data_IF_311858748433
#
_entry.id   IF_311858748433
#
_cell.length_a   1.000
_cell.length_b   1.000
_cell.length_c   1.000
_cell.angle_alpha   90.00
_cell.angle_beta   90.00
_cell.angle_gamma   90.00
#
_symmetry.space_group_name_H-M   'P 1'
#
loop_
_entity.id
_entity.type
_entity.pdbx_description
1 polymer ?
#
# COMPACT_ATOMS: atom_id res chain seq x y z
N UNK A 1 11.55 -2.85 -34.19
CA UNK A 1 11.39 -2.29 -32.54
C UNK A 1 12.01 -2.89 -31.64
N UNK A 2 12.93 -2.11 -30.99
CA UNK A 2 14.15 -2.71 -30.12
C UNK A 2 13.74 -3.41 -28.85
N UNK A 3 14.34 -4.87 -28.82
CA UNK A 3 13.74 -5.98 -28.04
C UNK A 3 13.24 -5.36 -26.27
N UNK A 4 14.10 -4.53 -25.91
CA UNK A 4 14.49 -3.79 -24.90
C UNK A 4 12.53 -3.38 -24.87
N UNK A 5 12.61 -1.88 -25.84
CA UNK A 5 11.58 -1.47 -25.26
C UNK A 5 9.79 -2.23 -25.32
N UNK A 6 9.72 -3.87 -26.01
CA UNK A 6 9.01 -4.16 -26.23
C UNK A 6 9.03 -4.86 -24.51
N UNK A 7 9.63 -5.06 -23.85
CA UNK A 7 10.29 -5.96 -22.06
C UNK A 7 9.80 -5.18 -21.82
N UNK A 8 10.24 -3.58 -21.70
CA UNK A 8 9.48 -2.89 -20.83
C UNK A 8 8.17 -2.60 -21.05
N UNK A 9 7.74 -2.60 -22.26
CA UNK A 9 6.25 -2.66 -21.96
C UNK A 9 5.34 -3.70 -21.61
N UNK A 10 5.99 -5.02 -21.69
CA UNK A 10 5.67 -6.74 -21.14
C UNK A 10 5.77 -6.09 -19.69
N UNK A 11 6.80 -5.71 -19.27
CA UNK A 11 6.35 -5.41 -17.47
C UNK A 11 5.63 -4.69 -17.08
N UNK A 12 5.44 -3.46 -18.01
CA UNK A 12 4.34 -2.39 -17.34
C UNK A 12 3.24 -3.17 -17.29
N UNK A 13 2.88 -3.66 -18.78
CA UNK A 13 1.65 -4.65 -18.45
C UNK A 13 1.39 -5.91 -17.44
N UNK A 14 2.36 -6.52 -17.54
CA UNK A 14 2.49 -7.52 -16.34
C UNK A 14 2.01 -6.76 -14.66
N UNK A 15 3.15 -5.85 -14.81
CA UNK A 15 2.76 -5.43 -13.18
C UNK A 15 1.41 -4.38 -13.23
N UNK A 16 0.67 -3.92 -14.20
CA UNK A 16 -1.08 -3.72 -13.85
C UNK A 16 -1.72 -4.61 -13.59
N UNK A 17 -1.61 -6.05 -14.91
CA UNK A 17 -2.13 -7.01 -14.58
C UNK A 17 -2.22 -8.02 -12.96
N UNK A 18 -0.58 -7.62 -12.66
CA UNK A 18 -0.47 -8.18 -11.35
C UNK A 18 -1.60 -8.01 -10.02
N UNK A 19 -1.26 -6.52 -10.04
CA UNK A 19 -2.09 -5.69 -9.30
C UNK A 19 -3.64 -5.60 -9.17
N UNK A 20 -4.24 -6.10 -10.46
CA UNK A 20 -6.11 -6.07 -10.47
C UNK A 20 -5.84 -6.98 -9.89
N UNK A 21 -4.85 -8.73 -10.42
CA UNK A 21 -5.11 -9.86 -9.83
C UNK A 21 -4.98 -9.95 -8.24
N UNK A 22 -3.74 -8.93 -7.60
CA UNK A 22 -3.61 -8.80 -6.57
C UNK A 22 -4.90 -8.59 -5.38
N UNK A 23 -5.53 -7.65 -6.20
CA UNK A 23 -6.72 -6.86 -5.49
C UNK A 23 -7.75 -8.21 -5.18
N UNK A 24 -8.01 -8.81 -6.09
CA UNK A 24 -9.27 -9.65 -6.22
C UNK A 24 -9.06 -11.11 -5.23
N UNK A 25 -7.18 -11.28 -5.32
CA UNK A 25 -7.16 -12.27 -4.82
C UNK A 25 -6.92 -12.17 -3.43
N UNK A 26 -6.62 -10.66 -2.67
CA UNK A 26 -6.94 -10.30 -1.59
C UNK A 26 -7.84 -10.30 -0.30
N UNK A 27 -9.01 -9.69 -1.98
CA UNK A 27 -10.78 -10.10 -1.13
C UNK A 27 -11.11 -11.31 -0.55
N UNK A 28 -10.37 -12.61 -1.49
CA UNK A 28 -10.38 -13.81 -1.14
C UNK A 28 -9.79 -14.39 0.30
N UNK A 29 -8.43 -13.66 0.62
CA UNK A 29 -7.73 -13.88 1.75
C UNK A 29 -8.39 -13.58 2.89
N UNK A 30 -8.50 -12.68 2.15
CA UNK A 30 -9.14 -11.74 3.60
C UNK A 30 -10.18 -12.45 4.55
N UNK A 31 -11.33 -13.11 3.14
CA UNK A 31 -12.69 -13.71 3.55
C UNK A 31 -12.44 -14.96 3.94
N UNK A 32 -10.96 -15.59 3.75
CA UNK A 32 -10.60 -16.97 4.18
C UNK A 32 -10.19 -16.73 5.47
N UNK A 33 -9.29 -15.91 5.86
CA UNK A 33 -8.19 -16.06 6.65
C UNK A 33 -9.21 -15.21 8.07
N UNK A 34 -10.26 -14.62 7.74
CA UNK A 34 -11.37 -14.39 8.72
C UNK A 34 -12.13 -15.23 8.84
N UNK A 35 -12.53 -16.38 7.97
CA UNK A 35 -13.20 -17.45 8.08
C UNK A 35 -12.76 -18.85 9.05
N UNK A 36 -11.53 -18.54 8.49
CA UNK A 36 -10.14 -19.66 9.88
C UNK A 36 -10.72 -18.77 11.31
N UNK A 37 -10.32 -17.74 11.49
CA UNK A 37 -9.85 -17.14 12.44
C UNK A 37 -11.37 -17.15 13.53
N UNK A 38 -12.37 -17.09 13.31
CA UNK A 38 -14.00 -17.36 13.48
C UNK A 38 -14.01 -18.75 13.24
N UNK A 39 -13.44 -19.61 13.08
CA UNK A 39 -13.75 -21.01 13.49
C UNK A 39 -15.23 -21.25 12.29
N UNK A 40 -14.95 -20.69 11.13
CA UNK A 40 -16.35 -20.94 10.55
C UNK A 40 -15.50 -20.92 8.64
N UNK A 41 -16.10 -21.58 7.81
CA UNK A 41 -15.81 -21.75 6.50
C UNK A 41 -15.45 -20.38 5.95
N UNK A 42 -14.28 -19.64 5.24
CA UNK A 42 -15.12 -18.73 3.95
C UNK A 42 -15.55 -19.03 3.22
N UNK A 43 -15.89 -18.52 1.94
CA UNK A 43 -16.24 -18.75 0.51
C UNK A 43 -15.59 -20.57 0.34
N UNK A 44 -16.54 -20.83 -0.42
CA UNK A 44 -16.66 -22.56 -0.67
C UNK A 44 -17.09 -23.05 -1.41
N UNK A 45 -18.41 -22.92 -2.21
CA UNK A 45 -19.02 -22.69 -3.31
C UNK A 45 -18.41 -22.69 -4.39
N UNK A 46 -17.90 -21.51 -4.54
CA UNK A 46 -17.69 -21.21 -6.26
C UNK A 46 -16.24 -21.80 -6.66
N UNK A 47 -16.37 -22.12 -7.57
CA UNK A 47 -15.45 -23.15 -7.63
C UNK A 47 -14.29 -24.30 -6.95
N UNK A 48 -13.48 -24.83 -7.06
CA UNK A 48 -12.38 -25.39 -5.84
C UNK A 48 -12.59 -25.00 -4.50
N UNK A 49 -12.48 -25.50 -3.59
CA UNK A 49 -12.90 -24.16 -2.55
C UNK A 49 -13.17 -22.87 -2.51
N UNK A 50 -13.84 -22.59 -3.13
CA UNK A 50 -14.28 -21.22 -3.56
C UNK A 50 -13.09 -20.39 -3.91
N UNK A 51 -12.45 -20.90 -4.97
CA UNK A 51 -11.46 -19.64 -5.75
C UNK A 51 -11.97 -18.95 -6.51
N UNK A 52 -12.67 -19.10 -7.12
CA UNK A 52 -13.43 -18.59 -8.17
C UNK A 52 -14.56 -17.20 -7.80
N UNK A 53 -14.31 -17.17 -6.49
CA UNK A 53 -15.20 -16.24 -5.74
C UNK A 53 -15.40 -14.77 -6.56
N UNK A 54 -14.08 -14.38 -6.31
CA UNK A 54 -13.73 -13.24 -7.03
C UNK A 54 -14.01 -12.50 -8.38
N UNK A 55 -14.36 -13.59 -9.21
CA UNK A 55 -14.64 -13.84 -10.41
C UNK A 55 -16.01 -13.50 -10.12
N UNK A 56 -17.17 -14.10 -9.48
CA UNK A 56 -18.65 -14.38 -9.11
C UNK A 56 -18.96 -12.67 -8.56
N UNK A 57 -17.78 -12.47 -7.89
CA UNK A 57 -17.96 -10.97 -7.50
C UNK A 57 -17.96 -9.72 -8.50
N UNK A 58 -16.92 -9.72 -9.40
CA UNK A 58 -16.90 -9.16 -9.39
C UNK A 58 -17.81 -8.61 -11.07
N UNK A 59 -18.26 -9.90 -12.11
CA UNK A 59 -19.54 -10.58 -12.47
C UNK A 59 -20.57 -9.79 -12.02
N UNK A 60 -20.99 -10.57 -10.57
CA UNK A 60 -21.77 -9.44 -10.11
C UNK A 60 -22.19 -8.08 -10.30
N UNK A 61 -21.60 -7.54 -9.83
CA UNK A 61 -21.08 -5.92 -9.72
C UNK A 61 -21.17 -5.51 -11.36
N UNK A 62 -20.62 -6.05 -12.33
CA UNK A 62 -20.59 -5.37 -13.82
C UNK A 62 -22.17 -5.82 -14.08
N UNK A 63 -22.84 -6.51 -13.55
CA UNK A 63 -24.37 -7.11 -13.91
C UNK A 63 -25.35 -6.20 -13.18
N UNK A 64 -24.79 -5.74 -12.01
CA UNK A 64 -25.74 -4.89 -11.31
C UNK A 64 -26.08 -3.79 -11.61
N UNK A 65 -27.65 -3.44 -11.38
CA UNK A 65 -27.81 -1.81 -11.98
C UNK A 65 -27.71 -0.72 -11.23
N UNK A 66 -26.68 0.16 -12.27
CA UNK A 66 -26.24 1.30 -11.86
C UNK A 66 -27.16 1.98 -11.50
N UNK A 67 -27.48 2.50 -10.03
CA UNK A 67 -28.36 2.98 -9.32
C UNK A 67 -27.48 4.65 -8.79
N UNK A 68 -28.13 6.33 -9.38
CA UNK A 68 -27.54 7.70 -9.04
C UNK A 68 -28.23 8.19 -8.44
N UNK A 69 -28.22 9.09 -7.33
CA UNK A 69 -29.61 9.85 -6.47
C UNK A 69 -29.76 11.05 -7.61
N UNK A 70 -31.12 11.26 -8.14
CA UNK A 70 -31.24 12.40 -8.78
C UNK A 70 -30.63 13.64 -8.13
N UNK A 71 -30.46 13.99 -6.80
CA UNK A 71 -30.02 15.06 -6.28
C UNK A 71 -28.19 15.22 -6.65
N UNK A 72 -27.55 14.28 -6.79
CA UNK A 72 -26.16 13.83 -7.00
C UNK A 72 -25.41 14.63 -7.92
N UNK A 73 -24.33 15.56 -8.41
CA UNK A 73 -23.46 15.79 -9.60
C UNK A 73 -22.96 15.04 -10.23
N UNK A 74 -23.62 14.93 -11.55
CA UNK A 74 -23.18 13.57 -12.52
C UNK A 74 -21.50 13.72 -12.41
N UNK A 75 -21.20 14.81 -13.06
CA UNK A 75 -19.71 14.70 -13.06
C UNK A 75 -18.95 14.43 -12.44
N UNK A 76 -18.91 14.72 -11.16
CA UNK A 76 -18.14 14.65 -9.64
C UNK A 76 -18.34 12.98 -8.90
N UNK A 77 -19.41 12.88 -9.09
CA UNK A 77 -19.94 11.31 -8.96
C UNK A 77 -19.29 10.00 -9.94
N UNK A 78 -18.90 10.66 -10.79
CA UNK A 78 -18.20 9.89 -12.15
C UNK A 78 -16.51 9.62 -11.61
N UNK A 79 -16.28 10.82 -11.34
CA UNK A 79 -14.82 11.27 -11.61
C UNK A 79 -14.42 10.65 -9.83
N UNK A 80 -15.01 10.80 -9.04
CA UNK A 80 -14.57 10.53 -7.93
C UNK A 80 -13.64 8.88 -7.64
N UNK A 81 -14.59 7.99 -7.73
CA UNK A 81 -13.72 7.07 -8.50
C UNK A 81 -12.90 6.56 -8.98
N UNK A 82 -13.20 7.33 -9.77
CA UNK A 82 -11.59 6.97 -11.24
C UNK A 82 -10.75 7.54 -10.78
N UNK A 83 -11.03 8.54 -9.88
CA UNK A 83 -9.55 9.59 -9.30
C UNK A 83 -9.01 9.05 -8.20
N UNK A 84 -9.57 8.03 -7.63
CA UNK A 84 -8.83 7.24 -6.39
C UNK A 84 -8.64 6.23 -6.95
N UNK A 85 -8.97 5.59 -8.09
CA UNK A 85 -8.37 4.32 -8.67
C UNK A 85 -7.26 4.73 -9.06
N UNK A 86 -7.05 5.78 -10.05
CA UNK A 86 -6.20 6.01 -10.68
C UNK A 86 -4.90 6.81 -10.29
N UNK A 87 -4.78 7.12 -9.23
CA UNK A 87 -4.00 7.33 -7.69
C UNK A 87 -3.45 6.60 -7.31
N UNK A 88 -4.23 5.22 -6.96
CA UNK A 88 -3.45 4.01 -6.26
C UNK A 88 -2.65 3.34 -7.24
N UNK A 89 -3.26 3.00 -8.36
CA UNK A 89 -1.97 2.21 -9.88
C UNK A 89 -1.27 3.54 -10.19
N UNK A 90 -1.00 4.57 -10.12
CA UNK A 90 0.13 5.69 -9.90
C UNK A 90 0.96 5.68 -8.63
N UNK A 91 0.81 5.62 -7.88
CA UNK A 91 1.32 5.78 -7.09
C UNK A 91 2.19 4.20 -6.72
N UNK A 92 1.40 2.95 -6.72
CA UNK A 92 2.50 1.95 -7.10
C UNK A 92 3.05 1.82 -8.27
N UNK A 93 3.35 2.49 -9.85
CA UNK A 93 4.06 2.63 -10.66
C UNK A 93 5.07 3.05 -10.41
N UNK A 94 5.47 3.71 -9.23
CA UNK A 94 7.05 4.36 -8.80
C UNK A 94 7.59 3.26 -8.37
N UNK A 95 7.31 2.43 -7.59
CA UNK A 95 7.72 1.40 -6.53
C UNK A 95 8.41 0.39 -8.02
N UNK A 96 9.69 0.24 -7.08
CA UNK A 96 10.64 -0.67 -7.70
C UNK A 96 10.90 -2.19 -7.04
N UNK A 97 9.81 -3.45 -7.64
CA UNK A 97 9.49 -4.75 -7.50
C UNK A 97 10.48 -5.57 -7.58
N UNK A 98 12.08 -5.04 -8.22
CA UNK A 98 13.29 -6.33 -8.22
C UNK A 98 14.20 -5.67 -8.70
N UNK A 99 15.40 -6.13 -9.00
CA UNK A 99 17.00 -5.80 -9.03
C UNK A 99 16.95 -6.07 -10.75
N UNK A 100 17.69 -4.93 -11.30
CA UNK A 100 18.08 -4.90 -12.83
C UNK A 100 18.58 -6.72 -13.08
N UNK A 101 17.58 -6.67 -14.73
CA UNK A 101 17.60 -8.84 -15.11
C UNK A 101 17.69 -8.82 -16.41
N UNK A 102 18.62 -9.34 -16.72
CA UNK A 102 18.73 -9.71 -18.25
C UNK A 102 18.19 -10.68 -18.52
N UNK A 103 17.09 -11.02 -17.82
CA UNK A 103 16.12 -12.50 -18.11
C UNK A 103 16.96 -13.99 -19.03
N UNK A 104 17.72 -13.87 -18.11
CA UNK A 104 18.90 -15.75 -18.20
C UNK A 104 19.96 -15.04 -19.22
N UNK A 105 20.09 -14.05 -19.94
CA UNK A 105 20.96 -13.26 -20.81
C UNK A 105 20.50 -12.98 -22.29
N UNK A 106 19.19 -13.38 -22.54
CA UNK A 106 17.91 -13.07 -23.76
C UNK A 106 18.43 -11.26 -24.07
N UNK A 107 18.41 -10.59 -22.62
CA UNK A 107 19.07 -9.47 -23.16
C UNK A 107 20.01 -8.70 -22.93
N UNK A 108 20.64 -8.02 -24.15
CA UNK A 108 21.74 -7.27 -24.64
C UNK A 108 22.13 -6.37 -23.11
N UNK A 109 20.87 -5.71 -23.05
CA UNK A 109 21.22 -4.77 -21.69
C UNK A 109 19.94 -5.21 -20.17
N UNK A 110 20.20 -4.94 -19.22
CA UNK A 110 19.64 -4.75 -18.52
C UNK A 110 18.52 -4.63 -18.17
N UNK A 111 17.45 -4.58 -17.77
CA UNK A 111 16.15 -4.00 -17.73
C UNK A 111 15.54 -3.99 -16.29
N UNK A 112 15.22 -2.95 -15.42
CA UNK A 112 14.60 -2.66 -14.58
C UNK A 112 12.93 -3.51 -14.41
N UNK A 113 13.13 -3.89 -13.19
CA UNK A 113 12.08 -4.68 -12.69
C UNK A 113 11.13 -3.00 -11.67
N UNK A 114 10.41 -2.66 -12.53
CA UNK A 114 9.25 -1.35 -11.98
C UNK A 114 9.02 -1.09 -13.17
N UNK A 115 7.72 -0.07 -12.92
CA UNK A 115 6.72 0.73 -13.99
C UNK A 115 8.04 1.82 -14.59
N UNK A 116 8.32 2.89 -13.17
CA UNK A 116 9.58 4.49 -13.54
C UNK A 116 10.42 3.85 -12.47
N UNK A 117 11.46 4.90 -12.67
CA UNK A 117 12.63 4.97 -11.75
C UNK A 117 12.80 6.42 -11.92
N UNK A 118 12.50 7.10 -10.99
CA UNK A 118 12.61 9.13 -11.02
C UNK A 118 13.39 8.98 -9.52
N UNK A 119 14.42 9.51 -9.75
CA UNK A 119 15.44 10.00 -8.93
C UNK A 119 14.83 10.67 -7.09
N UNK A 120 13.17 11.14 -7.73
CA UNK A 120 12.46 11.57 -6.32
C UNK A 120 11.35 10.99 -6.25
N UNK A 121 11.68 9.19 -6.06
CA UNK A 121 10.39 8.44 -6.16
C UNK A 121 9.53 8.14 -4.85
N UNK A 122 9.75 8.49 -3.72
CA UNK A 122 9.04 8.73 -2.42
C UNK A 122 8.10 10.37 -2.78
N UNK A 123 8.74 11.21 -3.18
CA UNK A 123 7.91 12.17 -3.41
C UNK A 123 7.15 12.27 -3.86
N UNK A 124 6.90 11.67 -5.38
CA UNK A 124 5.86 11.64 -6.17
C UNK A 124 5.15 9.92 -5.68
N UNK A 125 5.35 9.73 -4.86
CA UNK A 125 4.43 8.48 -4.09
C UNK A 125 3.39 9.34 -3.56
N UNK A 126 4.10 10.27 -2.60
CA UNK A 126 3.54 10.99 -1.51
C UNK A 126 2.56 11.75 -2.09
N UNK A 127 2.83 12.36 -3.17
CA UNK A 127 2.42 13.40 -4.42
C UNK A 127 0.78 13.05 -4.51
N UNK A 128 1.19 11.92 -5.22
CA UNK A 128 0.14 10.97 -6.04
C UNK A 128 -0.81 10.20 -5.01
N UNK A 129 -0.67 9.65 -3.61
CA UNK A 129 -1.49 9.10 -2.80
C UNK A 129 -2.21 10.21 -1.96
N UNK A 130 -1.67 11.53 -1.34
CA UNK A 130 -2.36 12.56 -1.13
C UNK A 130 -3.46 12.92 -2.63
N UNK A 131 -3.17 12.99 -3.59
CA UNK A 131 -4.56 13.16 -4.69
C UNK A 131 -5.64 11.91 -4.84
N UNK A 132 -5.61 10.91 -4.03
CA UNK A 132 -6.52 9.53 -3.47
C UNK A 132 -7.54 10.25 -2.79
N UNK A 133 -6.81 11.53 -2.09
CA UNK A 133 -8.07 11.76 -0.92
C UNK A 133 -9.05 12.76 -1.69
N UNK A 134 -8.70 13.30 -2.27
CA UNK A 134 -9.72 14.27 -3.63
C UNK A 134 -10.91 12.98 -3.61
N UNK A 135 -10.32 11.77 -4.11
CA UNK A 135 -11.56 11.04 -4.67
C UNK A 135 -12.65 10.98 -3.59
N UNK A 136 -12.21 10.10 -2.56
CA UNK A 136 -12.71 10.36 -1.20
C UNK A 136 -13.66 11.10 -1.01
N UNK A 137 -13.32 12.36 -0.71
CA UNK A 137 -13.82 14.07 -0.48
C UNK A 137 -14.73 13.81 -1.52
N UNK A 138 -14.52 14.19 -2.95
CA UNK A 138 -15.37 14.27 -3.99
C UNK A 138 -16.81 13.82 -3.48
N UNK A 139 -16.47 12.12 -3.73
CA UNK A 139 -17.23 10.75 -3.78
C UNK A 139 -18.23 11.40 -2.60
N UNK A 140 -18.11 12.02 -1.46
CA UNK A 140 -18.79 12.44 -0.21
C UNK A 140 -19.82 13.98 -0.87
N UNK A 141 -19.13 14.84 -1.39
CA UNK A 141 -19.60 15.97 -1.87
C UNK A 141 -20.72 15.36 -2.99
N UNK A 142 -20.08 14.69 -3.83
CA UNK A 142 -21.10 14.74 -5.09
C UNK A 142 -22.52 13.58 -4.43
N UNK A 143 -22.43 12.94 -3.67
CA UNK A 143 -23.27 12.21 -3.30
C UNK A 143 -24.54 13.09 -3.27
N UNK A 144 -24.40 14.41 -2.65
CA UNK A 144 -25.86 15.16 -1.48
C UNK A 144 -26.28 14.45 -0.82
N UNK A 145 -25.72 13.49 0.20
CA UNK A 145 -25.93 12.96 1.32
C UNK A 145 -25.48 13.55 2.45
N UNK A 146 -26.27 13.62 3.31
CA UNK A 146 -25.60 13.98 4.82
C UNK A 146 -24.61 13.27 5.53
N UNK A 147 -24.83 11.57 5.65
CA UNK A 147 -23.79 10.58 5.58
C UNK A 147 -23.00 10.98 4.80
N UNK A 148 -22.84 10.67 3.99
CA UNK A 148 -22.10 10.41 2.58
C UNK A 148 -20.92 11.85 3.10
N UNK A 149 -21.39 12.98 3.17
CA UNK A 149 -20.56 14.12 3.35
C UNK A 149 -19.64 14.12 4.42
N UNK A 150 -20.47 14.02 5.66
CA UNK A 150 -19.67 13.48 7.14
C UNK A 150 -18.68 12.11 6.94
N UNK A 151 -18.87 10.96 6.03
CA UNK A 151 -17.90 10.32 5.82
C UNK A 151 -16.46 10.69 5.14
N UNK A 152 -16.81 11.37 3.99
CA UNK A 152 -15.82 11.95 3.19
C UNK A 152 -14.96 12.94 3.77
N UNK A 153 -15.60 13.64 4.80
CA UNK A 153 -14.62 14.82 5.59
C UNK A 153 -13.88 13.91 6.54
N UNK A 154 -14.78 12.74 7.17
CA UNK A 154 -13.93 11.84 8.41
C UNK A 154 -12.64 11.43 7.69
N UNK A 155 -13.05 10.62 6.66
CA UNK A 155 -12.16 9.97 5.93
C UNK A 155 -10.64 11.33 5.49
N UNK A 156 -11.13 12.15 5.00
CA UNK A 156 -10.34 13.19 4.92
C UNK A 156 -9.04 13.57 5.91
N UNK A 157 -9.79 14.12 6.39
CA UNK A 157 -8.96 14.53 8.22
C UNK A 157 -7.97 13.66 8.63
N UNK A 158 -8.58 11.98 8.69
CA UNK A 158 -8.00 11.00 8.94
C UNK A 158 -6.26 11.01 7.99
N UNK A 159 -6.93 10.55 6.83
CA UNK A 159 -5.63 10.69 5.73
C UNK A 159 -4.90 11.89 5.78
N UNK A 160 -5.39 13.10 6.13
CA UNK A 160 -4.38 14.01 6.10
C UNK A 160 -3.40 14.33 7.17
N UNK A 161 -4.17 13.90 8.70
CA UNK A 161 -3.56 13.54 9.98
C UNK A 161 -1.77 12.74 9.72
N UNK A 162 -2.44 11.60 9.02
CA UNK A 162 -1.79 10.72 9.96
C UNK A 162 -0.93 10.53 8.42
N UNK A 163 -0.95 10.98 7.33
CA UNK A 163 0.14 11.46 6.37
C UNK A 163 1.11 12.15 6.70
N UNK A 164 1.10 13.63 7.66
CA UNK A 164 2.20 13.87 8.14
C UNK A 164 3.51 13.31 9.22
N UNK A 165 2.67 12.16 10.03
CA UNK A 165 3.25 11.48 10.72
C UNK A 165 3.88 10.39 9.76
N UNK A 166 3.57 9.65 8.81
CA UNK A 166 4.22 8.94 7.88
C UNK A 166 4.71 9.55 7.31
N UNK A 167 4.92 10.74 7.00
CA UNK A 167 5.93 11.89 6.12
C UNK A 167 7.29 11.63 6.57
N UNK A 168 6.99 12.59 7.95
CA UNK A 168 8.42 12.41 8.95
C UNK A 168 9.14 10.94 9.25
N UNK A 169 8.74 9.88 9.70
CA UNK A 169 9.41 8.95 9.63
C UNK A 169 9.89 7.94 8.67
N UNK A 170 9.45 8.53 7.39
CA UNK A 170 10.09 7.95 6.03
C UNK A 170 11.00 9.22 5.77
N UNK A 171 11.08 10.52 6.73
CA UNK A 171 12.39 11.21 6.09
C UNK A 171 13.11 11.23 7.18
N UNK A 172 13.65 10.41 7.87
CA UNK A 172 14.51 9.74 9.11
C UNK A 172 14.80 8.56 8.28
N UNK A 173 14.46 7.94 7.06
CA UNK A 173 14.74 7.07 6.03
C UNK A 173 15.94 7.58 5.06
N UNK A 174 15.31 8.40 4.55
CA UNK A 174 15.88 9.38 3.52
C UNK A 174 17.38 10.08 3.96
N UNK A 175 17.13 10.30 5.59
CA UNK A 175 18.24 10.90 6.16
C UNK A 175 19.54 9.86 6.32
N UNK A 176 19.48 8.56 6.20
CA UNK A 176 20.08 7.31 6.63
C UNK A 176 21.04 6.74 5.40
N UNK A 177 19.89 6.90 4.40
CA UNK A 177 20.22 6.51 2.80
C UNK A 177 20.62 7.70 2.15
N UNK A 178 20.65 8.98 2.22
CA UNK A 178 20.83 9.97 1.35
C UNK A 178 20.54 10.28 0.08
N UNK A 179 19.44 9.43 -0.53
CA UNK A 179 18.43 9.61 -1.36
C UNK A 179 16.98 9.47 -1.36
N UNK A 180 16.18 10.20 -2.52
CA UNK A 180 15.21 9.90 -2.50
C UNK A 180 14.59 9.22 -3.35
N UNK A 181 15.34 8.47 -3.94
CA UNK A 181 15.13 7.44 -5.22
C UNK A 181 14.83 5.79 -4.38
N UNK A 182 13.74 5.71 -4.27
CA UNK A 182 13.40 4.03 -3.50
C UNK A 182 14.25 2.93 -3.61
N UNK A 183 14.69 3.11 -5.28
CA UNK A 183 15.92 1.76 -5.97
C UNK A 183 17.18 2.29 -5.34
N UNK A 184 17.51 3.62 -4.96
CA UNK A 184 18.82 3.35 -4.11
C UNK A 184 18.70 3.29 -3.21
N UNK A 185 17.55 3.74 -2.07
CA UNK A 185 17.69 2.98 -0.60
C UNK A 185 17.01 1.72 -0.51
N UNK A 186 16.83 0.75 -1.64
CA UNK A 186 16.75 -0.32 -2.07
C UNK A 186 18.52 -1.19 -1.48
N UNK A 187 18.81 -0.44 -2.38
CA UNK A 187 20.55 -0.67 -2.89
C UNK A 187 21.23 -0.69 -2.20
N UNK A 188 20.97 0.26 -1.14
CA UNK A 188 21.55 0.89 0.32
C UNK A 188 21.61 0.01 1.39
N UNK A 189 20.70 -1.05 1.24
CA UNK A 189 20.26 -2.19 2.44
C UNK A 189 21.13 -3.23 1.51
N UNK A 190 22.03 -3.17 0.49
CA UNK A 190 22.70 -4.37 0.41
C UNK A 190 23.41 -4.97 1.14
N UNK A 191 23.68 -6.36 1.04
CA UNK A 191 25.11 -6.41 2.14
C UNK A 191 24.48 -7.11 3.66
N UNK A 192 25.23 -7.18 4.93
CA UNK A 192 24.85 -7.75 6.27
C UNK A 192 26.26 -6.88 6.87
N UNK A 193 25.59 -6.72 8.27
CA UNK A 193 26.28 -6.39 9.02
C UNK A 193 27.02 -7.81 10.11
N UNK A 194 28.12 -7.58 10.09
CA UNK A 194 28.64 -8.32 11.39
C UNK A 194 28.84 -10.15 10.08
N UNK A 195 28.29 -9.92 9.15
CA UNK A 195 28.38 -11.41 8.41
C UNK A 195 27.40 -12.36 8.65
N UNK A 196 26.53 -11.59 9.68
CA UNK A 196 25.30 -12.55 9.48
C UNK A 196 23.78 -12.04 9.69
N UNK A 197 23.60 -10.65 10.12
CA UNK A 197 22.55 -9.81 9.86
C UNK A 197 22.40 -9.13 8.52
N UNK A 198 21.43 -8.86 8.18
CA UNK A 198 20.60 -8.33 7.10
C UNK A 198 20.77 -6.80 6.96
N UNK A 199 21.28 -5.42 6.17
CA UNK A 199 21.66 -4.58 6.20
C UNK A 199 20.31 -3.54 6.16
N UNK A 200 19.18 -3.89 6.96
CA UNK A 200 17.52 -3.79 7.11
C UNK A 200 17.65 -2.47 7.45
N UNK A 201 17.67 -1.54 6.99
CA UNK A 201 16.57 0.15 8.24
C UNK A 201 16.18 -0.32 9.49
N UNK A 202 15.41 -1.34 9.43
CA UNK A 202 14.53 -1.52 10.31
C UNK A 202 15.27 -1.60 11.40
N UNK A 203 16.42 -2.01 11.83
CA UNK A 203 17.29 -2.09 12.57
C UNK A 203 17.89 -0.71 13.27
N UNK A 204 18.13 -0.35 12.23
CA UNK A 204 18.28 1.22 12.77
C UNK A 204 17.45 2.53 12.91
N UNK A 205 15.93 1.90 12.45
CA UNK A 205 14.93 3.04 12.77
C UNK A 205 13.76 2.04 13.34
N UNK A 206 13.61 1.73 14.33
CA UNK A 206 12.24 0.57 14.82
C UNK A 206 11.32 1.41 15.22
N UNK A 207 11.64 2.92 16.04
CA UNK A 207 10.43 3.34 16.45
C UNK A 207 9.87 3.70 14.65
N UNK A 208 10.86 4.20 14.00
CA UNK A 208 10.25 5.04 12.56
C UNK A 208 9.29 3.72 11.57
N UNK A 209 9.53 2.46 12.16
CA UNK A 209 8.62 1.46 11.62
C UNK A 209 7.75 0.85 11.64
N UNK A 210 7.76 1.23 13.28
CA UNK A 210 6.51 1.07 13.96
C UNK A 210 5.28 2.31 13.92
N UNK A 211 5.56 3.69 13.56
CA UNK A 211 4.93 4.95 13.26
C UNK A 211 4.54 4.26 11.74
N UNK A 212 5.46 4.22 10.67
CA UNK A 212 5.47 3.38 9.74
C UNK A 212 3.84 2.72 9.63
N UNK A 213 4.14 1.60 10.21
CA UNK A 213 2.73 0.73 10.26
C UNK A 213 1.96 0.96 10.73
N UNK A 214 1.90 1.80 11.76
CA UNK A 214 0.58 1.92 11.96
C UNK A 214 -0.15 3.10 11.22
N UNK A 215 0.74 4.28 10.72
CA UNK A 215 -0.13 5.17 9.81
C UNK A 215 -0.15 4.48 8.83
N UNK A 216 0.07 3.24 7.95
CA UNK A 216 -0.27 3.20 6.89
C UNK A 216 -1.81 1.72 6.77
N UNK A 217 -1.55 1.46 8.08
CA UNK A 217 -3.00 0.66 8.11
C UNK A 217 -4.27 2.10 8.35
N UNK A 218 -3.67 3.38 8.91
CA UNK A 218 -5.12 4.36 8.85
C UNK A 218 -4.59 4.87 7.38
N UNK A 219 -3.57 5.15 6.55
CA UNK A 219 -3.91 5.54 5.33
C UNK A 219 -4.27 4.84 4.25
N UNK A 220 -4.61 2.92 4.60
CA UNK A 220 -5.94 2.53 3.80
C UNK A 220 -7.05 2.22 4.32
N UNK A 221 -7.46 2.94 5.26
CA UNK A 221 -8.66 3.18 5.76
C UNK A 221 -9.15 1.89 6.00
N UNK A 222 -8.10 1.17 6.80
CA UNK A 222 -8.77 -0.37 7.56
C UNK A 222 -8.59 -0.25 8.74
N UNK A 223 -9.69 -1.37 9.45
CA UNK A 223 -9.66 -1.16 11.38
C UNK A 223 -8.39 -1.62 11.39
N UNK A 224 -8.04 -0.71 12.66
CA UNK A 224 -9.07 -0.39 13.85
C UNK A 224 -9.63 1.31 13.33
N UNK A 225 -8.80 1.67 11.98
CA UNK A 225 -9.12 3.26 11.55
C UNK A 225 -9.95 3.09 10.53
N UNK A 226 -10.82 2.27 10.48
CA UNK A 226 -11.73 2.67 9.33
C UNK A 226 -13.22 3.27 9.71
N UNK A 227 -12.73 4.34 9.44
CA UNK A 227 -14.38 5.64 10.04
C UNK A 227 -14.63 6.18 8.58
N UNK A 228 -13.94 6.17 7.28
CA UNK A 228 -14.44 6.10 6.52
C UNK A 228 -16.23 5.52 6.33
N UNK A 229 -15.81 4.13 6.26
CA UNK A 229 -17.19 3.14 6.02
C UNK A 229 -17.95 3.36 7.28
N UNK A 230 -17.80 3.42 8.39
CA UNK A 230 -18.08 3.12 9.59
C UNK A 230 -19.71 3.02 9.94
N UNK A 231 -19.78 1.75 9.49
CA UNK A 231 -21.58 1.11 9.25
C UNK A 231 -22.59 1.19 10.30
N UNK A 232 -21.97 1.66 11.81
CA UNK A 232 -22.51 1.30 12.79
C UNK A 232 -23.02 3.21 13.34
N UNK A 233 -22.33 3.98 12.24
CA UNK A 233 -22.57 5.56 12.36
C UNK A 233 -22.93 6.36 11.37
N UNK A 234 -23.16 5.69 10.15
CA UNK A 234 -22.54 6.49 8.76
C UNK A 234 -23.49 5.76 7.59
N UNK A 235 -23.90 4.34 7.98
CA UNK A 235 -24.72 3.39 7.39
C UNK A 235 -23.32 2.71 6.27
N UNK A 236 -22.65 3.67 5.59
CA UNK A 236 -21.20 3.11 4.70
C UNK A 236 -20.67 4.41 4.02
N UNK A 237 -20.75 5.42 5.48
CA UNK A 237 -20.16 6.54 4.36
C UNK A 237 -20.04 7.70 3.59
N UNK A 238 -19.02 7.60 2.69
CA UNK A 238 -18.74 8.33 1.62
C UNK A 238 -19.47 7.19 0.41
N UNK A 239 -19.31 5.87 0.69
CA UNK A 239 -19.51 4.80 -0.76
C UNK A 239 -21.33 4.39 -0.39
N UNK A 240 -22.26 4.96 0.58
CA UNK A 240 -23.51 5.13 0.80
C UNK A 240 -24.37 4.72 -0.08
N UNK A 241 -24.04 5.78 -1.71
CA UNK A 241 -25.09 6.06 -2.60
C UNK A 241 -24.56 5.61 -3.77
N UNK A 242 -23.22 4.86 -3.80
CA UNK A 242 -22.70 4.10 -5.14
C UNK A 242 -23.27 2.87 -5.35
N UNK A 243 -23.39 2.55 -6.02
CA UNK A 243 -23.47 0.73 -6.61
C UNK A 243 -23.16 0.33 -7.87
N UNK A 244 -23.04 -1.14 -7.93
CA UNK A 244 -22.46 -1.70 -9.02
C UNK A 244 -21.04 -1.22 -9.57
N UNK A 245 -20.56 -1.30 -10.89
CA UNK A 245 -18.94 -0.92 -10.89
C UNK A 245 -18.84 0.58 -9.96
N UNK A 246 -19.27 1.77 -10.05
CA UNK A 246 -19.08 2.61 -9.28
C UNK A 246 -18.42 2.41 -7.69
N UNK A 247 -19.44 1.39 -7.68
CA UNK A 247 -18.61 1.08 -5.90
C UNK A 247 -17.47 0.19 -5.55
N UNK A 248 -17.59 -0.35 -6.76
CA UNK A 248 -16.21 -1.30 -6.75
C UNK A 248 -15.37 -0.76 -7.27
N UNK A 249 -14.83 0.49 -7.38
CA UNK A 249 -13.29 0.79 -7.60
C UNK A 249 -13.17 1.99 -6.57
N UNK A 250 -13.62 1.91 -5.29
CA UNK A 250 -13.13 2.36 -4.22
C UNK A 250 -12.69 1.22 -3.75
N UNK A 251 -13.51 0.16 -3.36
CA UNK A 251 -12.42 -1.18 -2.63
C UNK A 251 -11.20 -1.55 -2.96
N UNK A 252 -11.67 -1.74 -4.24
CA UNK A 252 -10.05 -1.78 -5.44
C UNK A 252 -8.86 -0.91 -4.47
N UNK A 253 -9.18 0.34 -5.19
CA UNK A 253 -8.03 1.30 -4.57
C UNK A 253 -7.71 0.97 -3.52
N UNK A 254 -8.33 0.99 -2.39
CA UNK A 254 -7.85 0.89 -0.82
C UNK A 254 -7.01 -0.58 -0.95
N UNK A 255 -7.62 -1.22 -1.84
CA UNK A 255 -6.61 -2.93 -1.78
C UNK A 255 -5.09 -2.51 -2.24
N UNK A 256 -5.29 -1.89 -3.57
CA UNK A 256 -4.04 -1.17 -4.17
C UNK A 256 -3.17 -0.74 -3.29
N UNK A 257 -3.25 0.28 -2.45
CA UNK A 257 -3.17 1.35 -1.75
C UNK A 257 -2.30 0.35 -0.46
N UNK A 258 -2.71 -0.74 0.26
CA UNK A 258 -2.60 -1.36 0.96
C UNK A 258 -1.29 -2.13 0.54
N UNK A 259 -1.25 -2.56 -0.65
CA UNK A 259 -0.21 -3.32 -1.71
C UNK A 259 0.97 -2.23 -1.51
N UNK A 260 0.70 -1.31 -2.34
CA UNK A 260 1.03 -0.12 -2.10
C UNK A 260 2.61 0.13 -1.55
N UNK A 261 1.41 0.17 0.22
CA UNK A 261 1.98 0.68 1.85
C UNK A 261 2.91 -0.19 1.85
N UNK A 262 2.33 -1.52 1.87
CA UNK A 262 3.15 -2.84 1.70
C UNK A 262 4.80 -2.84 1.23
N UNK A 263 4.87 -2.54 -0.31
CA UNK A 263 5.68 -2.44 -1.34
C UNK A 263 6.91 -1.45 -0.58
N UNK A 264 6.53 -0.17 -0.40
CA UNK A 264 7.47 0.71 0.15
C UNK A 264 8.36 0.37 1.51
N UNK A 265 7.03 -0.02 2.60
CA UNK A 265 7.52 -0.54 3.80
C UNK A 265 8.84 -1.59 3.74
N UNK A 266 8.62 -2.66 2.79
CA UNK A 266 9.47 -3.72 2.28
C UNK A 266 10.92 -2.35 1.46
N UNK A 267 10.49 -2.10 0.73
CA UNK A 267 11.57 -1.07 0.25
C UNK A 267 12.39 -0.27 1.46
N UNK A 268 11.52 0.52 2.06
CA UNK A 268 12.26 1.39 2.86
C UNK A 268 13.00 0.97 4.17
N UNK A 269 12.26 -0.34 4.98
CA UNK A 269 12.57 -0.75 5.89
C UNK A 269 13.38 -2.26 5.84
N UNK A 270 13.01 -3.55 4.95
CA UNK A 270 13.19 -4.57 4.67
C UNK A 270 14.30 -4.93 3.58
N UNK A 271 15.19 -4.01 3.13
CA UNK A 271 15.90 -4.29 2.05
C UNK A 271 15.19 -4.47 0.61
N UNK A 272 13.97 -4.71 0.52
CA UNK A 272 13.12 -4.73 -0.98
C UNK A 272 13.56 -6.17 -1.35
N UNK A 273 14.23 -6.23 -2.47
CA UNK A 273 14.45 -7.91 -2.77
C UNK A 273 16.02 -8.42 -2.52
N UNK A 274 16.84 -7.46 -1.60
CA UNK A 274 17.72 -8.46 -0.76
C UNK A 274 17.53 -9.07 0.56
N UNK A 275 17.61 -10.34 0.58
CA UNK A 275 17.32 -10.87 2.00
C UNK A 275 15.84 -11.18 2.15
N UNK A 276 15.71 -12.97 2.35
CA UNK A 276 14.47 -13.04 2.67
C UNK A 276 13.77 -12.77 3.98
N UNK A 277 15.12 -13.53 5.22
CA UNK A 277 14.83 -12.73 6.76
C UNK A 277 16.03 -12.08 7.33
N UNK A 278 15.72 -11.66 8.60
CA UNK A 278 16.68 -10.69 9.37
C UNK A 278 17.98 -11.15 9.09
N UNK A 279 18.24 -12.69 9.17
CA UNK A 279 19.60 -13.17 9.42
C UNK A 279 19.78 -14.00 7.69
N UNK A 280 21.40 -13.46 7.36
CA UNK A 280 21.82 -14.50 6.57
C UNK A 280 21.79 -15.49 6.12
N UNK A 281 21.38 -16.19 5.30
CA UNK A 281 20.87 -17.54 5.08
C UNK A 281 21.93 -17.97 3.60
N UNK A 282 21.79 -19.55 3.76
CA UNK A 282 22.73 -19.79 2.43
C UNK A 282 21.97 -19.52 1.32
N UNK A 283 20.44 -19.01 1.14
CA UNK A 283 19.53 -19.22 0.09
C UNK A 283 20.07 -17.36 -0.60
N UNK A 284 20.50 -16.74 0.44
CA UNK A 284 20.77 -15.11 -0.06
C UNK A 284 21.86 -15.55 -1.60
N UNK A 285 22.41 -15.68 -1.62
CA UNK A 285 23.38 -16.05 -2.68
C UNK A 285 22.62 -16.47 -3.78
N UNK A 286 22.45 -17.35 -3.35
CA UNK A 286 21.60 -18.22 -4.15
C UNK A 286 20.10 -17.03 -5.41
N UNK A 287 19.75 -16.49 -4.45
CA UNK A 287 18.49 -15.41 -4.80
C UNK A 287 19.14 -14.45 -5.67
N UNK A 288 20.58 -13.78 -5.20
CA UNK A 288 21.05 -13.13 -6.36
C UNK A 288 21.70 -13.78 -7.71
N UNK A 289 22.55 -15.13 -7.22
CA UNK A 289 22.79 -15.64 -8.89
C UNK A 289 21.77 -15.96 -9.49
N UNK A 290 20.66 -16.35 -9.37
CA UNK A 290 19.38 -16.81 -10.23
C UNK A 290 18.32 -15.68 -10.56
N UNK A 291 18.27 -14.60 -9.73
CA UNK A 291 18.07 -13.34 -10.40
C UNK A 291 16.55 -13.33 -10.02
N UNK A 292 15.99 -14.00 -8.64
CA UNK A 292 14.86 -14.11 -8.08
C UNK A 292 14.48 -13.46 -6.61
N UNK A 293 15.24 -12.09 -6.70
CA UNK A 293 14.92 -11.26 -5.37
C UNK A 293 13.44 -10.71 -5.62
N UNK A 294 12.73 -10.91 -6.95
CA UNK A 294 11.30 -10.29 -7.21
C UNK A 294 10.60 -10.94 -6.42
N UNK A 295 10.90 -12.58 -6.24
CA UNK A 295 9.89 -13.33 -5.24
C UNK A 295 10.13 -13.04 -3.77
N UNK A 296 11.22 -12.88 -3.26
CA UNK A 296 11.89 -12.20 -1.92
C UNK A 296 11.15 -11.00 -1.77
N UNK A 297 11.04 -10.11 -2.56
CA UNK A 297 10.07 -8.63 -2.72
C UNK A 297 8.93 -9.40 -2.13
N UNK A 298 7.85 -10.00 -3.48
CA UNK A 298 6.38 -10.47 -3.03
C UNK A 298 5.97 -10.96 -1.80
N UNK A 299 7.26 -12.05 -1.34
CA UNK A 299 7.02 -12.77 -0.26
C UNK A 299 7.02 -11.60 1.16
N UNK A 300 8.40 -10.85 1.24
CA UNK A 300 7.88 -9.78 2.27
C UNK A 300 6.26 -8.75 2.41
N UNK A 301 6.30 -8.57 1.14
CA UNK A 301 5.09 -7.87 0.97
C UNK A 301 3.85 -8.64 1.19
N UNK A 302 3.62 -9.91 1.31
CA UNK A 302 2.87 -10.96 1.30
C UNK A 302 2.87 -10.91 2.72
N UNK A 303 4.13 -11.12 3.56
CA UNK A 303 3.97 -11.25 4.81
C UNK A 303 2.85 -9.65 5.94
N UNK A 304 3.52 -8.26 5.39
CA UNK A 304 2.56 -6.96 5.50
C UNK A 304 1.06 -7.34 4.98
N UNK A 305 0.64 -7.57 4.24
CA UNK A 305 -0.39 -7.86 3.88
C UNK A 305 -1.22 -8.88 4.40
N UNK A 306 -0.71 -9.91 4.99
CA UNK A 306 -1.36 -10.58 6.13
C UNK A 306 -1.50 -9.93 7.48
N UNK A 307 -0.61 -9.16 7.93
CA UNK A 307 -0.53 -8.27 8.59
C UNK A 307 -1.53 -7.25 8.71
N UNK A 308 -1.75 -7.06 7.71
CA UNK A 308 -3.40 -5.40 7.87
C UNK A 308 -4.23 -6.77 7.98
N UNK A 309 -4.68 -7.69 6.94
CA UNK A 309 -5.45 -8.71 7.13
C UNK A 309 -5.93 -9.38 8.78
N UNK A 310 -4.60 -9.66 9.25
CA UNK A 310 -4.40 -10.38 11.20
C UNK A 310 -5.28 -9.12 11.60
N UNK A 311 -4.65 -7.50 11.26
CA UNK A 311 -5.09 -6.46 12.29
C UNK A 311 -6.84 -6.04 12.54
N UNK A 312 -7.00 -6.05 11.47
CA UNK A 312 -8.50 -6.09 10.70
C UNK A 312 -9.82 -6.79 11.96
N UNK A 313 -9.10 -8.39 12.16
CA UNK A 313 -9.77 -9.03 12.21
C UNK A 313 -9.17 -8.93 14.09
N UNK A 314 -8.58 -8.97 14.88
CA UNK A 314 -8.19 -8.97 15.90
C UNK A 314 -8.51 -7.51 16.97
N UNK A 315 -8.45 -6.65 16.42
CA UNK A 315 -8.45 -5.10 16.89
C UNK A 315 -9.31 -4.61 17.03
N UNK A 316 -10.10 -4.16 18.18
CA UNK A 316 -11.68 -3.53 18.56
C UNK A 316 -11.27 -1.94 17.47
N UNK A 317 -11.91 -1.53 16.90
CA UNK A 317 -12.21 -0.08 16.33
C UNK A 317 -12.08 1.00 17.54
N UNK A 318 -11.48 2.29 17.50
CA UNK A 318 -10.96 3.34 17.48
C UNK A 318 -12.07 4.27 17.97
N UNK A 319 -12.52 5.75 18.48
CA UNK A 319 -13.39 6.64 18.41
C UNK A 319 -12.57 7.43 17.89
N UNK A 320 -13.39 7.97 16.81
CA UNK A 320 -12.85 9.32 15.86
C UNK A 320 -12.24 10.54 16.68
N UNK A 321 -12.35 10.78 18.24
CA UNK A 321 -11.73 11.69 19.01
C UNK A 321 -10.17 11.14 18.92
N UNK A 322 -10.20 9.65 19.85
CA UNK A 322 -9.19 8.98 20.44
C UNK A 322 -8.55 8.79 18.94
N UNK A 323 -8.77 8.51 17.80
CA UNK A 323 -7.91 8.54 16.82
C UNK A 323 -7.38 9.76 16.36
N UNK A 324 -7.70 11.01 16.28
CA UNK A 324 -7.32 12.35 16.10
C UNK A 324 -6.50 12.70 16.89
N UNK A 325 -6.92 12.33 18.38
CA UNK A 325 -5.73 12.78 19.66
C UNK A 325 -4.31 11.82 19.56
N UNK A 326 -4.37 10.35 19.45
CA UNK A 326 -3.46 9.56 18.80
C UNK A 326 -2.44 9.38 17.80
N UNK A 327 -2.93 10.99 17.00
CA UNK A 327 -2.26 10.94 15.46
C UNK A 327 -1.68 12.22 16.03
N UNK A 328 -2.01 13.54 15.94
CA UNK A 328 -1.19 14.55 16.92
C UNK A 328 -0.95 14.67 17.94
N UNK A 329 -1.25 14.30 19.22
CA UNK A 329 -0.61 14.61 20.05
C UNK A 329 0.22 13.43 20.51
N UNK A 330 0.25 11.95 19.53
CA UNK A 330 1.28 10.69 20.11
C UNK A 330 2.22 10.34 18.85
N UNK A 331 1.75 10.13 17.81
CA UNK A 331 2.34 10.20 16.19
C UNK A 331 3.42 10.95 15.90
N UNK A 332 2.68 12.14 15.55
CA UNK A 332 3.04 13.23 15.02
C UNK A 332 4.66 13.72 16.20
N UNK A 333 4.72 13.82 17.46
CA UNK A 333 5.87 14.50 18.27
C UNK A 333 6.38 13.24 17.52
N UNK A 334 6.17 12.24 18.24
CA UNK A 334 7.51 11.00 18.14
C UNK A 334 7.71 10.73 16.97
N UNK A 335 7.29 10.37 15.92
CA UNK A 335 7.89 10.74 15.00
C UNK A 335 9.23 11.81 13.87
N UNK A 336 8.58 13.13 14.96
CA UNK A 336 9.43 14.63 14.61
C UNK A 336 10.72 13.59 15.50
N UNK A 337 10.60 13.55 16.87
CA UNK A 337 11.86 13.36 17.72
C UNK A 337 12.72 11.83 17.46
N UNK A 338 12.05 11.14 16.64
CA UNK A 338 12.84 9.91 16.04
C UNK A 338 13.47 10.88 14.49
N UNK A 339 13.11 11.26 14.20
CA UNK A 339 13.66 12.50 12.93
C UNK A 339 14.85 13.06 12.98
N UNK A 340 14.42 13.59 14.62
CA UNK A 340 15.81 15.04 14.93
C UNK A 340 16.96 13.75 15.73
N UNK A 341 16.43 12.88 16.74
CA UNK A 341 17.50 12.09 17.11
C UNK A 341 18.26 10.99 15.84
N UNK A 342 17.47 11.33 14.67
CA UNK A 342 18.28 10.19 13.41
C UNK A 342 19.22 11.29 12.77
N UNK A 343 18.82 12.27 12.87
CA UNK A 343 19.66 13.95 12.36
C UNK A 343 20.94 13.83 13.12
N UNK A 344 21.09 13.84 14.23
CA UNK A 344 21.55 14.09 15.20
C UNK A 344 23.05 12.91 15.25
N UNK A 345 22.18 11.48 15.27
CA UNK A 345 23.17 10.56 14.82
C UNK A 345 24.02 10.55 13.55
N UNK A 346 22.89 10.59 12.42
CA UNK A 346 24.12 11.01 10.91
C UNK A 346 24.96 11.85 11.28
N UNK A 347 24.65 13.33 11.63
CA UNK A 347 25.62 14.51 12.35
C UNK A 347 26.71 14.24 12.68
N UNK A 348 26.59 12.99 13.83
CA UNK A 348 27.61 12.33 14.80
C UNK A 348 28.60 11.90 14.09
N UNK A 349 28.13 10.79 12.85
CA UNK A 349 28.56 10.02 12.77
C UNK A 349 29.80 10.14 11.43
N UNK A 350 28.81 11.37 10.38
CA UNK A 350 29.17 11.80 9.29
C UNK A 350 30.32 12.78 9.41
N UNK A 351 30.29 13.88 10.98
CA UNK A 351 31.23 14.78 11.08
C UNK A 351 32.51 14.43 12.10
#
# INVERSE_FOLDING_TARGET
MDLTLVMELVIIGLTFFMLINASAILVLAERKIMGFMQQRYGPYLVGPHGTLQPLADILKLLFKEELRPKGADKWLFTLAPILSVTAAFAAFATVPWGAETTFFGLLANPIKLGVTDVNVGLLVIFAITSMGVYGIVLAGWASNSKYSLFGGLRASAQMISYELSYATSIAAVILLAGSLSVREIVNSQAGTWFGFIQHWWLFLQPVGFIIYAIDGVAETNRAPFDFPEAEQELVAGYNTEYSSVRFALFPQAEYINMATMSAVATDLYLGGWHGLLPFYTPLDPLIEQYGVGWMVFLAKVSGFLFFYIWMRWTLPRYRYDQLMHFGWKFLLPLSVLNLLATAALVLYFNG
#
